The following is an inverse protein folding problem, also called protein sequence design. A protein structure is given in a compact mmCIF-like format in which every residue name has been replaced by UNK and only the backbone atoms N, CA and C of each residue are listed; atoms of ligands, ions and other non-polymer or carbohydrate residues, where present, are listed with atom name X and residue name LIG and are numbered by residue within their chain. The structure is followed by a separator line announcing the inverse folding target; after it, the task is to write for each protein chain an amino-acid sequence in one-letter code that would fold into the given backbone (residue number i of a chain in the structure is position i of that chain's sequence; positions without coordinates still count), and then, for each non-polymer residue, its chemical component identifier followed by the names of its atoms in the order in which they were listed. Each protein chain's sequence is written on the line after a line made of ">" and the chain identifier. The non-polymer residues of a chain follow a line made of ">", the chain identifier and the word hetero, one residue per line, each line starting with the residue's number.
data_IF_297728958968
#
_entry.id   IF_297728958968
#
_cell.length_a   1.000
_cell.length_b   1.000
_cell.length_c   1.000
_cell.angle_alpha   90.00
_cell.angle_beta   90.00
_cell.angle_gamma   90.00
#
_symmetry.space_group_name_H-M   'P 1'
#
loop_
_entity.id
_entity.type
_entity.pdbx_description
1 polymer ?
#
# COMPACT_ATOMS: atom_id res chain seq x y z
N UNK A 1 1.13 19.82 3.35
CA UNK A 1 0.15 20.03 3.94
C UNK A 1 -0.13 18.58 4.36
N UNK A 2 -0.62 17.95 5.55
CA UNK A 2 -0.82 16.91 5.69
C UNK A 2 -1.92 16.14 5.40
N UNK A 3 -1.75 15.32 3.48
CA UNK A 3 -2.49 15.01 3.46
C UNK A 3 -3.59 13.87 4.02
N UNK A 4 -4.78 14.29 4.78
CA UNK A 4 -5.35 13.25 5.07
C UNK A 4 -6.00 12.61 4.43
N UNK A 5 -5.07 10.98 4.90
CA UNK A 5 -5.86 10.21 3.85
C UNK A 5 -7.35 9.44 4.50
N UNK A 6 -8.22 9.68 3.31
CA UNK A 6 -9.70 9.36 3.51
C UNK A 6 -9.77 7.60 2.82
N UNK A 7 -10.26 6.97 3.75
CA UNK A 7 -10.05 5.11 2.99
C UNK A 7 -11.82 5.13 3.29
N UNK A 8 -12.18 4.33 2.22
CA UNK A 8 -13.04 3.79 1.80
C UNK A 8 -13.08 2.24 1.96
N UNK A 9 -14.01 1.49 2.65
CA UNK A 9 -13.95 -0.07 2.43
C UNK A 9 -13.81 -0.87 3.54
N UNK A 10 -13.29 -0.15 4.60
CA UNK A 10 -13.04 -1.41 6.04
C UNK A 10 -11.57 -1.93 6.24
N UNK A 11 -11.23 -2.28 4.87
CA UNK A 11 -9.50 -2.48 4.96
C UNK A 11 -8.83 -2.09 3.66
N UNK A 12 -7.98 -1.98 3.80
CA UNK A 12 -6.75 -0.92 3.03
C UNK A 12 -5.23 -1.85 2.51
N UNK A 13 -5.41 -2.21 1.31
CA UNK A 13 -4.37 -2.80 0.52
C UNK A 13 -2.87 -1.76 0.70
N UNK A 14 -1.95 -2.50 0.71
CA UNK A 14 -0.81 -1.77 0.94
C UNK A 14 -0.55 -0.70 -0.56
N UNK A 15 -0.87 -1.55 -1.64
CA UNK A 15 -0.68 -1.23 -2.93
C UNK A 15 -1.29 0.25 -3.18
N UNK A 16 -2.59 0.17 -2.41
CA UNK A 16 -3.50 1.45 -2.68
C UNK A 16 -2.73 1.98 -1.49
N UNK A 17 -2.32 1.78 -0.50
CA UNK A 17 -1.93 3.27 1.06
C UNK A 17 -0.66 3.55 0.41
N UNK A 18 0.55 2.73 -0.63
CA UNK A 18 1.44 3.23 -1.06
C UNK A 18 1.32 4.05 -2.33
N UNK A 19 0.26 4.16 -3.39
CA UNK A 19 -0.11 5.28 -3.96
C UNK A 19 -0.69 6.43 -3.43
N UNK A 20 -1.25 6.28 -2.30
CA UNK A 20 -2.09 7.77 -1.39
C UNK A 20 -0.88 7.85 -0.99
N UNK A 21 0.56 7.56 -0.62
CA UNK A 21 1.10 8.08 0.38
C UNK A 21 2.55 8.53 -0.38
N UNK A 22 2.49 8.49 -1.57
CA UNK A 22 3.31 8.73 -2.96
C UNK A 22 4.62 7.94 -2.97
N UNK A 23 4.47 6.46 -2.16
CA UNK A 23 5.84 6.20 -2.38
C UNK A 23 6.48 5.75 -4.49
N UNK A 24 8.00 6.51 -3.97
CA UNK A 24 8.26 6.25 -5.62
C UNK A 24 9.17 5.11 -5.61
N UNK A 25 9.38 4.38 -5.02
CA UNK A 25 10.43 3.41 -5.01
C UNK A 25 10.47 2.33 -3.83
N UNK A 26 11.52 1.24 -3.74
CA UNK A 26 11.44 -0.04 -2.78
C UNK A 26 12.15 0.53 -1.69
N UNK A 27 12.73 1.85 -1.55
CA UNK A 27 13.13 2.25 -0.37
C UNK A 27 12.38 3.32 0.71
N UNK A 28 10.98 3.55 -0.03
CA UNK A 28 10.14 4.44 0.47
C UNK A 28 9.67 4.05 2.08
N UNK A 29 9.33 3.90 3.06
CA UNK A 29 8.93 3.52 4.79
C UNK A 29 7.97 5.06 5.04
N UNK A 30 6.49 4.73 5.03
CA UNK A 30 5.82 5.93 5.52
C UNK A 30 5.19 5.19 6.99
N UNK A 31 5.28 5.62 8.21
CA UNK A 31 4.61 5.47 9.70
C UNK A 31 3.55 5.83 9.30
N UNK A 32 1.93 5.33 9.03
CA UNK A 32 0.66 5.71 9.05
C UNK A 32 0.07 5.46 10.53
N UNK A 33 0.51 4.98 11.45
CA UNK A 33 0.33 5.00 12.64
C UNK A 33 1.54 5.17 13.80
N UNK A 34 1.07 5.25 15.06
CA UNK A 34 1.99 5.02 15.93
C UNK A 34 0.88 4.65 17.29
N UNK A 35 1.36 4.36 17.77
CA UNK A 35 0.76 3.63 19.20
C UNK A 35 2.10 2.73 20.28
N UNK A 36 2.24 3.82 21.27
CA UNK A 36 3.16 3.36 22.41
C UNK A 36 4.71 3.39 21.72
N UNK A 37 5.38 2.79 21.87
CA UNK A 37 6.54 2.53 21.32
C UNK A 37 7.10 2.17 19.54
N UNK A 38 5.77 1.91 19.04
CA UNK A 38 5.53 1.29 18.23
C UNK A 38 4.82 2.19 17.13
N UNK A 39 5.89 1.39 15.42
CA UNK A 39 4.79 2.11 14.46
C UNK A 39 4.43 0.93 13.51
N UNK A 40 2.95 1.44 12.82
CA UNK A 40 2.26 0.86 11.96
C UNK A 40 3.04 1.55 10.52
N UNK A 41 3.90 0.70 10.20
CA UNK A 41 4.71 1.19 8.85
C UNK A 41 4.20 1.16 7.38
N UNK A 42 3.79 0.95 6.40
CA UNK A 42 3.90 1.10 5.31
C UNK A 42 5.35 0.96 4.51
N UNK A 43 5.59 -0.17 3.87
CA UNK A 43 6.83 -0.38 3.02
C UNK A 43 6.40 -0.80 1.57
N UNK A 44 6.19 -0.11 0.46
CA UNK A 44 5.29 -0.42 -0.41
C UNK A 44 6.05 0.38 -1.58
N UNK A 45 6.70 -0.13 -2.92
CA UNK A 45 5.96 0.21 -4.11
C UNK A 45 5.16 -0.59 -4.79
N UNK A 46 4.36 -0.14 -6.23
CA UNK A 46 4.18 -0.70 -7.19
C UNK A 46 4.48 -0.44 -8.40
N UNK A 47 5.12 -1.42 -9.24
CA UNK A 47 5.52 -1.57 -10.18
C UNK A 47 4.73 -2.13 -11.26
N UNK A 48 4.43 -1.13 -12.29
CA UNK A 48 3.51 -1.87 -13.83
C UNK A 48 4.41 -2.04 -15.12
N UNK A 49 4.61 -3.04 -15.17
CA UNK A 49 5.28 -3.80 -16.54
C UNK A 49 4.31 -3.32 -18.05
N UNK A 50 4.95 -2.56 -18.64
CA UNK A 50 4.24 -2.46 -19.81
C UNK A 50 4.78 -3.26 -20.82
N UNK A 51 3.79 -3.41 -21.94
CA UNK A 51 4.09 -4.37 -23.33
C UNK A 51 5.85 -3.57 -23.95
N UNK A 52 6.40 -2.78 -23.45
CA UNK A 52 7.26 -3.02 -24.30
C UNK A 52 8.32 -2.43 -23.03
N UNK A 53 8.33 -3.32 -22.35
CA UNK A 53 9.57 -3.79 -20.99
C UNK A 53 9.48 -2.30 -20.06
N UNK A 54 8.99 -1.48 -20.25
CA UNK A 54 8.76 -0.06 -19.37
C UNK A 54 8.62 -0.52 -18.30
N UNK A 55 8.63 -0.02 -17.17
CA UNK A 55 8.19 -0.08 -15.45
C UNK A 55 7.75 1.36 -15.49
N UNK A 56 6.54 1.47 -14.91
CA UNK A 56 5.88 2.33 -14.21
C UNK A 56 5.74 2.43 -12.98
N UNK A 57 6.37 3.06 -11.61
CA UNK A 57 6.41 2.82 -10.38
C UNK A 57 5.81 3.58 -9.78
N UNK A 58 5.56 3.54 -8.19
CA UNK A 58 4.66 4.27 -7.35
C UNK A 58 3.85 5.25 -7.50
N UNK A 59 3.88 6.60 -8.05
CA UNK A 59 2.76 7.51 -8.65
C UNK A 59 3.02 7.25 -9.90
N UNK A 60 3.90 6.81 -10.73
CA UNK A 60 3.74 7.31 -12.02
C UNK A 60 2.91 5.94 -12.49
N UNK A 61 2.09 4.81 -11.88
CA UNK A 61 1.02 4.14 -12.60
C UNK A 61 -0.11 5.22 -12.40
N UNK A 62 -0.28 6.35 -11.84
CA UNK A 62 -1.21 7.00 -12.30
C UNK A 62 -1.59 7.76 -13.71
N UNK A 63 0.20 7.70 -14.08
CA UNK A 63 -0.20 8.14 -15.96
C UNK A 63 -0.72 7.55 -16.63
N UNK A 64 -1.41 6.17 -16.08
CA UNK A 64 -2.59 5.23 -16.81
C UNK A 64 -3.24 5.90 -17.01
N UNK A 65 -3.98 6.36 -15.60
CA UNK A 65 -5.38 7.14 -15.72
C UNK A 65 -5.57 8.69 -16.72
N UNK A 66 -3.94 9.46 -16.18
CA UNK A 66 -4.20 10.70 -16.68
C UNK A 66 -3.70 10.61 -18.39
N UNK A 67 -3.60 9.74 -18.60
CA UNK A 67 -3.39 9.25 -20.47
C UNK A 67 -4.86 8.87 -20.57
N UNK A 68 -5.93 8.57 -19.87
CA UNK A 68 -7.39 7.78 -19.72
C UNK A 68 -7.36 6.54 -20.25
N UNK A 69 -6.05 5.75 -20.55
CA UNK A 69 -6.14 4.05 -20.52
C UNK A 69 -7.33 3.30 -19.61
N UNK A 70 -7.26 3.95 -18.26
CA UNK A 70 -7.83 3.19 -17.41
C UNK A 70 -8.69 4.50 -16.29
N UNK A 71 -9.93 4.01 -15.81
CA UNK A 71 -10.07 4.73 -14.59
C UNK A 71 -9.62 4.61 -13.06
N UNK A 72 -9.37 5.40 -12.16
CA UNK A 72 -8.86 5.23 -11.06
C UNK A 72 -9.03 4.12 -10.35
N UNK A 73 -10.62 4.09 -10.40
CA UNK A 73 -11.40 2.77 -10.11
C UNK A 73 -11.10 1.54 -10.80
N UNK A 74 -10.78 1.15 -12.26
CA UNK A 74 -10.51 0.21 -12.83
C UNK A 74 -8.83 -0.04 -12.09
N UNK A 75 -7.98 0.91 -12.32
CA UNK A 75 -6.73 0.75 -11.36
C UNK A 75 -6.49 0.13 -10.01
N UNK A 76 -7.27 0.63 -9.01
CA UNK A 76 -7.94 -0.01 -7.96
C UNK A 76 -7.68 -1.16 -7.78
N UNK A 77 -8.85 -1.53 -8.69
CA UNK A 77 -9.70 -2.86 -9.03
C UNK A 77 -8.46 -4.01 -9.34
N UNK A 78 -7.16 -3.39 -10.43
CA UNK A 78 -6.74 -4.78 -10.99
C UNK A 78 -5.00 -4.59 -10.09
N UNK A 79 -5.17 -3.52 -9.05
CA UNK A 79 -4.05 -3.34 -8.00
C UNK A 79 -4.40 -4.44 -6.58
N UNK A 80 -5.45 -4.59 -7.06
CA UNK A 80 -6.50 -5.44 -5.86
C UNK A 80 -6.39 -7.23 -6.75
N UNK A 81 -5.78 -7.48 -7.78
CA UNK A 81 -6.14 -8.84 -8.32
C UNK A 81 -7.31 -8.85 -8.95
N UNK A 82 -7.96 -7.80 -9.53
CA UNK A 82 -9.16 -7.88 -10.14
C UNK A 82 -8.96 -8.38 -11.17
N UNK A 83 -9.81 -9.19 -12.05
CA UNK A 83 -9.82 -8.93 -14.03
C UNK A 83 -10.51 -7.74 -13.90
N UNK A 84 -9.50 -7.04 -15.20
CA UNK A 84 -9.86 -5.69 -15.67
C UNK A 84 -9.69 -5.69 -16.96
N UNK A 85 -10.66 -5.56 -17.93
CA UNK A 85 -10.46 -5.72 -19.55
C UNK A 85 -9.51 -4.37 -20.10
N UNK A 86 -9.34 -3.38 -19.67
CA UNK A 86 -8.53 -2.66 -19.89
C UNK A 86 -7.26 -2.79 -19.67
N UNK A 87 -6.46 -3.69 -18.61
CA UNK A 87 -5.59 -3.92 -17.77
C UNK A 87 -5.20 -5.19 -18.18
N UNK A 88 -5.69 -6.29 -19.02
CA UNK A 88 -5.59 -7.41 -19.63
C UNK A 88 -3.47 -7.49 -20.21
N UNK A 89 -3.64 -6.69 -20.67
CA UNK A 89 -2.07 -6.59 -21.01
C UNK A 89 -0.75 -6.41 -19.99
N UNK A 90 -1.01 -5.86 -18.78
CA UNK A 90 -0.53 -5.33 -18.01
C UNK A 90 -0.28 -6.47 -16.64
N UNK A 91 1.00 -6.71 -16.19
CA UNK A 91 1.66 -7.43 -15.29
C UNK A 91 2.22 -6.32 -14.01
N UNK A 92 1.43 -6.49 -13.02
CA UNK A 92 2.10 -5.63 -11.61
C UNK A 92 3.09 -6.46 -10.80
N UNK A 93 4.48 -6.20 -9.93
CA UNK A 93 4.80 -6.34 -9.56
C UNK A 93 4.60 -5.37 -7.82
N UNK A 94 4.92 -6.32 -6.77
CA UNK A 94 4.30 -5.62 -5.49
C UNK A 94 5.12 -6.17 -4.48
N UNK A 95 6.60 -5.43 -4.04
CA UNK A 95 7.12 -5.39 -2.70
C UNK A 95 6.09 -4.90 -1.68
N UNK A 96 5.05 -4.84 -1.95
CA UNK A 96 4.27 -4.11 -0.29
C UNK A 96 4.07 -5.00 0.73
N UNK A 97 4.19 -3.95 1.53
CA UNK A 97 3.40 -4.87 3.30
C UNK A 97 3.52 -3.63 4.17
N UNK A 98 2.74 -4.03 5.16
CA UNK A 98 2.17 -3.15 6.41
C UNK A 98 3.43 -4.37 6.99
N UNK A 99 3.67 -3.60 8.24
CA UNK A 99 4.56 -4.35 9.20
C UNK A 99 4.37 -2.99 10.76
N UNK A 100 4.40 -3.95 12.03
CA UNK A 100 4.56 -3.19 13.43
C UNK A 100 6.10 -3.08 13.43
N UNK A 101 6.33 -2.03 13.64
CA UNK A 101 8.42 -1.81 14.30
C UNK A 101 8.30 -0.83 15.25
N UNK A 102 9.17 -1.45 16.33
CA UNK A 102 9.75 -0.58 17.47
C UNK A 102 9.72 1.06 16.87
N UNK A 103 9.78 1.81 17.40
CA UNK A 103 10.62 3.11 17.16
C UNK A 103 12.25 3.04 16.90
N UNK A 104 13.16 1.58 17.87
CA UNK A 104 14.20 1.86 17.75
C UNK A 104 14.61 0.72 16.53
N UNK A 105 13.62 0.51 15.85
CA UNK A 105 13.87 -0.37 14.28
C UNK A 105 13.77 -1.74 14.24
N UNK A 106 13.42 -2.21 15.69
CA UNK A 106 12.62 -3.48 15.67
C UNK A 106 11.84 -4.19 15.05
N UNK A 107 11.52 -5.13 14.42
CA UNK A 107 10.45 -5.71 13.42
C UNK A 107 9.89 -6.47 14.99
N UNK A 108 8.27 -5.65 15.15
CA UNK A 108 7.21 -6.62 15.97
C UNK A 108 6.14 -7.57 15.37
N UNK A 109 5.73 -7.61 14.18
CA UNK A 109 5.33 -8.33 13.41
C UNK A 109 6.21 -8.92 12.53
N UNK A 110 5.41 -10.29 11.42
CA UNK A 110 5.92 -10.53 10.36
C UNK A 110 5.22 -9.36 9.47
N UNK A 111 5.48 -9.57 8.07
CA UNK A 111 5.04 -8.71 7.20
C UNK A 111 3.90 -8.97 7.16
N UNK A 112 2.34 -8.44 6.58
CA UNK A 112 1.51 -8.52 6.17
C UNK A 112 0.80 -7.31 5.11
N UNK A 113 -0.35 -7.73 3.89
CA UNK A 113 -0.86 -7.35 3.08
C UNK A 113 -1.53 -6.31 3.24
N UNK A 114 -2.50 -6.18 3.98
CA UNK A 114 -4.41 -5.35 4.79
C UNK A 114 -3.63 -4.85 5.97
N UNK A 115 -4.61 -3.57 6.45
CA UNK A 115 -4.64 -2.87 7.68
C UNK A 115 -6.14 -2.96 7.41
N UNK A 116 -6.42 -2.99 8.70
CA UNK A 116 -8.06 -2.55 8.96
C UNK A 116 -8.23 -0.61 8.73
N UNK A 117 -9.21 -0.13 8.72
CA UNK A 117 -9.62 1.22 8.86
C UNK A 117 -9.50 1.53 9.86
N UNK A 118 -9.70 1.14 10.84
CA UNK A 118 -10.07 0.93 12.08
C UNK A 118 -8.81 1.13 13.21
N UNK A 119 -8.46 2.24 13.68
CA UNK A 119 -7.09 2.55 14.67
C UNK A 119 -7.53 1.64 15.89
N UNK A 120 -8.67 1.35 16.21
CA UNK A 120 -8.66 0.61 17.10
C UNK A 120 -8.47 -0.91 17.24
N UNK A 121 -8.96 -1.15 15.77
CA UNK A 121 -8.62 -2.65 15.69
C UNK A 121 -7.10 -2.99 15.33
N UNK A 122 -6.57 -1.96 14.39
CA UNK A 122 -5.10 -2.26 14.46
C UNK A 122 -4.59 -2.00 15.60
N UNK A 123 -4.48 -1.48 16.89
CA UNK A 123 -3.94 -1.65 17.99
C UNK A 123 -4.61 -2.88 18.82
N UNK A 124 -5.82 -3.23 18.67
CA UNK A 124 -5.62 -4.72 19.19
C UNK A 124 -5.35 -5.30 18.73
N UNK A 125 -5.23 -6.01 17.11
CA UNK A 125 -4.14 -6.73 16.83
C UNK A 125 -2.35 -6.44 17.44
N UNK A 126 -2.44 -5.67 17.46
CA UNK A 126 -0.67 -5.30 17.90
C UNK A 126 -0.52 -5.54 19.43
N UNK A 127 -1.55 -5.19 20.15
CA UNK A 127 -1.61 -5.64 21.77
C UNK A 127 -1.82 -7.30 21.51
N UNK A 128 -2.23 -8.39 20.37
CA UNK A 128 -2.43 -9.69 20.52
C UNK A 128 -1.27 -10.28 20.47
N UNK A 129 -0.17 -9.54 19.31
CA UNK A 129 0.87 -9.93 18.42
C UNK A 129 1.93 -9.87 19.52
N UNK A 130 1.80 -8.62 20.55
CA UNK A 130 2.62 -8.80 21.88
C UNK A 130 2.89 -9.20 22.89
N UNK A 131 1.22 -9.86 23.13
CA UNK A 131 1.06 -10.99 24.13
C UNK A 131 1.24 -12.69 23.88
N UNK A 132 2.18 -12.53 22.85
CA UNK A 132 2.21 -14.00 22.55
C UNK A 132 3.49 -14.61 22.70
#
# INVERSE_FOLDING_TARGET
>A
MNQQLVFKNGQVSDNYASILLGHQDESYVTPIMEYKEYELIVESVVIILLDDDTELMGTEVLTLVDSGHCTLAQLINFLAGEEVEEMQEFEFISSAWFAWQSKHGDWSSEPFDTVYESQDKNITTLNELLNE
#
